data_IF_396127794951
#
_entry.id   IF_396127794951
#
_cell.length_a   1.000
_cell.length_b   1.000
_cell.length_c   1.000
_cell.angle_alpha   90.00
_cell.angle_beta   90.00
_cell.angle_gamma   90.00
#
_symmetry.space_group_name_H-M   'P 1'
#
loop_
_entity.id
_entity.type
_entity.pdbx_description
1 polymer ?
#
# COMPACT_ATOMS: atom_id res chain seq x y z
N UNK A 1 0.78 -50.04 0.38
CA UNK A 1 0.23 -49.47 -1.02
C UNK A 1 0.59 -48.37 -0.36
N UNK A 2 1.46 -47.39 0.26
CA UNK A 2 1.19 -45.89 0.26
C UNK A 2 1.42 -45.33 -0.90
N UNK A 3 0.28 -44.84 -1.93
CA UNK A 3 0.37 -43.67 -3.17
C UNK A 3 1.09 -42.81 -2.62
N UNK A 4 2.37 -42.35 -3.43
CA UNK A 4 2.97 -40.91 -3.49
C UNK A 4 1.44 -40.13 -4.02
N UNK A 5 1.04 -39.26 -3.63
CA UNK A 5 0.23 -38.23 -4.04
C UNK A 5 1.50 -37.31 -4.83
N UNK A 6 1.31 -37.43 -6.30
CA UNK A 6 2.07 -36.72 -7.13
C UNK A 6 1.51 -35.25 -7.33
N UNK A 7 2.33 -33.96 -6.98
CA UNK A 7 1.99 -33.16 -6.74
C UNK A 7 1.73 -32.39 -8.40
N UNK A 8 0.30 -32.27 -8.71
CA UNK A 8 0.03 -32.04 -10.23
C UNK A 8 0.43 -30.23 -9.66
N UNK A 9 1.69 -29.69 -10.95
CA UNK A 9 1.59 -28.46 -11.21
C UNK A 9 0.84 -27.70 -12.16
N UNK A 10 -0.04 -27.25 -11.71
CA UNK A 10 -0.54 -26.67 -13.07
C UNK A 10 -0.02 -24.83 -13.39
N UNK A 11 -0.19 -24.71 -14.72
CA UNK A 11 0.43 -23.16 -15.17
C UNK A 11 -0.16 -22.25 -14.31
N UNK A 12 0.19 -21.17 -13.72
CA UNK A 12 -0.72 -20.25 -12.82
C UNK A 12 0.05 -18.70 -14.21
N UNK A 13 -0.64 -17.97 -15.03
CA UNK A 13 -0.19 -16.76 -15.69
C UNK A 13 -0.45 -15.61 -14.37
N UNK A 14 0.54 -14.70 -13.91
CA UNK A 14 0.35 -13.25 -13.55
C UNK A 14 0.67 -12.00 -14.44
N UNK A 15 -0.21 -11.29 -14.46
CA UNK A 15 0.30 -10.33 -15.39
C UNK A 15 0.28 -8.91 -14.24
N UNK A 16 1.39 -8.44 -14.53
CA UNK A 16 0.63 -7.29 -13.72
C UNK A 16 1.15 -5.80 -14.79
N UNK A 17 0.67 -4.88 -14.47
CA UNK A 17 0.70 -3.29 -15.46
C UNK A 17 0.85 -2.43 -14.30
N UNK A 18 2.02 -1.50 -14.32
CA UNK A 18 1.98 -0.28 -12.81
C UNK A 18 2.10 1.04 -14.44
N UNK A 19 1.19 1.76 -14.49
CA UNK A 19 1.47 3.26 -14.76
C UNK A 19 2.13 4.34 -14.22
N UNK A 20 3.08 5.28 -14.38
CA UNK A 20 3.72 6.15 -13.06
C UNK A 20 3.47 7.46 -13.87
N UNK A 21 2.76 8.46 -13.39
CA UNK A 21 3.06 9.75 -13.59
C UNK A 21 3.56 10.25 -12.34
N UNK A 22 4.30 10.81 -12.79
CA UNK A 22 5.46 12.46 -11.82
C UNK A 22 4.94 13.22 -12.63
N UNK A 23 4.43 14.46 -11.76
CA UNK A 23 4.40 15.53 -11.56
C UNK A 23 5.04 16.66 -11.07
N UNK A 24 5.82 17.32 -11.28
CA UNK A 24 6.36 18.54 -10.42
C UNK A 24 5.62 19.63 -10.34
N UNK A 25 5.51 20.77 -9.67
CA UNK A 25 4.81 21.71 -9.40
C UNK A 25 5.27 22.94 -8.24
N UNK A 26 6.73 23.19 -9.06
CA UNK A 26 7.88 23.79 -8.75
C UNK A 26 9.00 23.38 -7.62
N UNK A 27 9.78 24.06 -6.81
CA UNK A 27 10.69 23.33 -6.29
C UNK A 27 10.07 22.77 -4.37
N UNK A 28 8.56 22.72 -4.42
CA UNK A 28 8.08 22.62 -3.09
C UNK A 28 6.78 21.18 -2.86
N UNK A 29 6.30 21.27 -4.26
CA UNK A 29 5.01 20.10 -4.07
C UNK A 29 5.47 19.63 -5.30
N UNK A 30 5.35 18.31 -5.56
CA UNK A 30 5.24 16.80 -5.96
C UNK A 30 4.11 16.16 -6.17
N UNK A 31 3.21 15.87 -7.35
CA UNK A 31 2.22 14.83 -7.58
C UNK A 31 2.40 13.89 -8.60
N UNK A 32 2.18 12.48 -7.32
CA UNK A 32 2.25 10.88 -8.48
C UNK A 32 1.02 10.40 -8.28
N UNK A 33 0.70 10.14 -9.98
CA UNK A 33 -0.70 9.34 -9.75
C UNK A 33 0.12 7.57 -10.38
N UNK A 34 -0.66 6.50 -9.69
CA UNK A 34 -0.22 5.19 -10.20
C UNK A 34 -1.39 4.82 -10.45
N UNK A 35 -1.04 3.96 -11.66
CA UNK A 35 -2.58 3.18 -11.87
C UNK A 35 -1.81 1.55 -11.96
N UNK A 36 -2.02 0.68 -10.75
CA UNK A 36 -1.89 -0.40 -10.95
C UNK A 36 -3.26 -1.75 -11.38
N UNK A 37 -2.66 -2.69 -12.44
CA UNK A 37 -3.84 -3.36 -12.94
C UNK A 37 -2.74 -5.27 -12.89
N UNK A 38 -3.49 -6.44 -12.02
CA UNK A 38 -3.24 -7.04 -11.98
C UNK A 38 -4.31 -8.11 -12.73
N UNK A 39 -4.02 -9.04 -13.47
CA UNK A 39 -4.54 -10.04 -14.00
C UNK A 39 -3.86 -11.68 -13.66
N UNK A 40 -4.90 -12.51 -12.80
CA UNK A 40 -4.19 -13.49 -12.71
C UNK A 40 -5.29 -14.38 -13.42
N UNK A 41 -4.88 -15.43 -14.08
CA UNK A 41 -5.34 -16.88 -14.77
C UNK A 41 -4.69 -17.99 -14.22
N UNK A 42 -5.46 -18.70 -13.56
CA UNK A 42 -5.30 -20.58 -13.70
C UNK A 42 -5.79 -21.33 -14.31
N UNK A 43 -4.90 -22.51 -15.35
CA UNK A 43 -6.25 -23.23 -15.53
C UNK A 43 -7.48 -24.05 -15.05
N UNK A 44 -7.40 -24.23 -13.55
CA UNK A 44 -8.67 -24.42 -12.69
C UNK A 44 -9.39 -23.64 -11.84
N UNK A 45 -9.08 -22.27 -12.22
CA UNK A 45 -10.03 -20.86 -11.48
C UNK A 45 -10.48 -19.82 -13.33
N UNK A 46 -11.28 -19.48 -12.37
CA UNK A 46 -11.44 -18.14 -13.35
C UNK A 46 -10.31 -16.92 -13.65
N UNK A 47 -10.35 -16.47 -14.50
CA UNK A 47 -9.71 -15.20 -14.55
C UNK A 47 -10.25 -14.39 -13.46
N UNK A 48 -8.90 -14.08 -12.65
CA UNK A 48 -9.16 -13.01 -11.77
C UNK A 48 -8.45 -11.26 -12.01
N UNK A 49 -9.20 -10.33 -11.83
CA UNK A 49 -8.29 -8.92 -11.74
C UNK A 49 -8.44 -8.06 -10.42
N UNK A 50 -7.55 -7.42 -10.32
CA UNK A 50 -7.56 -6.30 -9.55
C UNK A 50 -6.90 -5.09 -10.30
N UNK A 51 -7.18 -3.74 -9.70
CA UNK A 51 -6.57 -2.43 -9.87
C UNK A 51 -6.49 -1.31 -9.03
N UNK A 52 -6.10 -0.74 -8.91
CA UNK A 52 -5.52 -0.02 -7.98
C UNK A 52 -5.26 1.54 -8.57
N UNK A 53 -5.65 2.55 -7.85
CA UNK A 53 -5.49 3.88 -8.45
C UNK A 53 -4.68 4.61 -7.53
N UNK A 54 -4.04 5.22 -7.44
CA UNK A 54 -3.09 6.10 -6.28
C UNK A 54 -3.08 7.56 -6.63
N UNK A 55 -3.13 8.31 -5.53
CA UNK A 55 -2.65 9.79 -6.22
C UNK A 55 -1.97 9.97 -4.32
N UNK A 56 -0.57 10.75 -4.90
CA UNK A 56 0.11 10.82 -3.97
C UNK A 56 0.58 12.48 -4.02
N UNK A 57 0.47 13.22 -2.92
CA UNK A 57 1.34 14.90 -3.34
C UNK A 57 1.95 14.81 -1.70
N UNK A 58 2.92 15.15 -2.57
CA UNK A 58 4.58 15.34 -1.84
C UNK A 58 4.59 16.94 -1.36
N UNK A 59 4.81 17.34 -0.62
CA UNK A 59 5.14 19.14 0.31
C UNK A 59 6.40 18.72 0.67
N UNK A 60 7.38 19.82 0.11
CA UNK A 60 8.54 19.48 0.74
C UNK A 60 8.94 21.60 0.91
N UNK A 61 8.95 21.50 2.96
CA UNK A 61 9.02 23.45 3.25
C UNK A 61 10.94 23.37 3.67
N UNK A 62 11.38 23.36 2.84
CA UNK A 62 13.02 23.54 3.44
C UNK A 62 12.87 24.63 4.36
N UNK A 63 12.27 25.41 4.71
CA UNK A 63 12.53 26.62 5.82
C UNK A 63 12.29 26.21 6.74
N UNK A 64 11.09 25.02 6.72
CA UNK A 64 10.66 24.68 7.88
C UNK A 64 11.09 23.21 8.30
N UNK A 65 12.54 22.27 7.07
CA UNK A 65 12.85 21.33 7.40
C UNK A 65 11.82 20.09 7.82
N UNK A 66 10.63 20.15 7.25
CA UNK A 66 9.56 19.65 7.09
C UNK A 66 8.98 19.30 5.61
N UNK A 67 8.64 18.18 5.54
CA UNK A 67 8.45 17.36 4.87
C UNK A 67 7.49 16.35 4.96
N UNK A 68 6.37 16.39 3.73
CA UNK A 68 4.75 15.79 4.12
C UNK A 68 4.60 15.06 2.84
N UNK A 69 3.80 13.93 2.90
CA UNK A 69 3.07 13.54 1.70
C UNK A 69 1.76 12.52 2.22
N UNK A 70 1.00 13.18 1.44
CA UNK A 70 -0.70 12.83 1.64
C UNK A 70 -0.93 11.90 0.04
N UNK A 71 -1.40 10.59 0.70
CA UNK A 71 -1.78 9.49 -0.35
C UNK A 71 -2.99 8.79 -0.19
N UNK A 72 -4.23 9.10 -1.20
CA UNK A 72 -5.15 8.36 -1.17
C UNK A 72 -5.32 7.37 -2.59
N UNK A 73 -5.59 6.19 -2.14
CA UNK A 73 -5.45 4.95 -2.79
C UNK A 73 -6.94 4.18 -3.19
N UNK A 74 -8.08 4.30 -4.26
CA UNK A 74 -8.74 3.33 -3.78
C UNK A 74 -8.82 1.99 -4.94
N UNK A 75 -8.69 0.67 -4.62
CA UNK A 75 -8.45 -0.21 -4.59
C UNK A 75 -9.42 -1.67 -5.07
N UNK A 76 -9.64 -2.40 -6.08
CA UNK A 76 -10.83 -3.62 -6.32
C UNK A 76 -9.68 -4.59 -6.89
N UNK A 77 -11.12 -5.81 -6.29
CA UNK A 77 -9.77 -7.24 -6.16
C UNK A 77 -10.91 -7.90 -6.63
N UNK A 78 -10.88 -8.99 -7.27
CA UNK A 78 -11.78 -9.90 -7.57
C UNK A 78 -11.69 -11.63 -6.36
N UNK A 79 -10.17 -11.65 -6.13
CA UNK A 79 -10.03 -12.74 -5.17
C UNK A 79 -8.75 -12.53 -4.52
N UNK A 80 -8.00 -13.41 -3.20
CA UNK A 80 -6.67 -12.85 -3.16
C UNK A 80 -5.81 -12.91 -4.42
N UNK A 81 -5.89 -13.65 -5.07
CA UNK A 81 -4.45 -13.92 -5.80
C UNK A 81 -4.57 -12.46 -6.77
N UNK A 82 -6.00 -11.81 -6.68
CA UNK A 82 -5.68 -10.34 -7.97
C UNK A 82 -5.05 -9.24 -6.48
N UNK A 83 -4.63 -9.52 -5.57
CA UNK A 83 -4.30 -8.46 -4.86
C UNK A 83 -3.56 -7.71 -5.22
N UNK A 84 -3.57 -6.43 -4.49
CA UNK A 84 -2.26 -5.51 -5.30
C UNK A 84 -2.27 -4.63 -4.06
N UNK A 85 -0.90 -4.03 -4.25
CA UNK A 85 0.17 -3.74 -3.45
C UNK A 85 0.02 -2.23 -3.32
N UNK A 86 0.14 -1.15 -2.46
CA UNK A 86 0.27 0.32 -2.36
C UNK A 86 1.93 0.52 -1.99
N UNK A 87 2.42 0.99 -2.68
CA UNK A 87 3.50 1.77 -3.16
C UNK A 87 3.48 3.01 -2.33
N UNK A 88 3.28 2.77 -0.50
CA UNK A 88 3.45 3.89 0.45
C UNK A 88 4.95 4.72 0.49
N UNK A 89 4.91 6.04 0.73
CA UNK A 89 6.55 6.39 1.80
C UNK A 89 6.33 5.40 3.14
N UNK A 90 7.25 5.13 3.46
CA UNK A 90 7.84 4.50 4.81
C UNK A 90 8.64 5.46 5.32
N UNK A 91 8.84 4.85 6.78
CA UNK A 91 9.73 4.54 7.72
C UNK A 91 11.45 4.45 7.10
N UNK A 92 11.89 4.76 7.63
CA UNK A 92 13.02 4.96 7.20
C UNK A 92 13.92 3.57 7.42
N UNK A 93 14.47 2.49 7.16
CA UNK A 93 14.57 0.92 7.00
C UNK A 93 13.08 0.30 7.32
N UNK A 94 12.11 0.51 7.16
CA UNK A 94 11.04 -0.26 7.16
C UNK A 94 10.80 -0.23 5.85
N UNK A 95 10.62 -2.43 5.34
CA UNK A 95 9.93 -2.67 4.07
C UNK A 95 8.75 -3.13 4.43
N UNK A 96 7.33 -2.38 4.33
CA UNK A 96 5.93 -2.51 4.84
C UNK A 96 5.17 -2.16 3.47
N UNK A 97 5.39 -3.38 2.38
CA UNK A 97 4.06 -2.71 1.92
C UNK A 97 2.53 -3.32 2.02
N UNK A 98 1.63 -2.44 2.32
CA UNK A 98 0.34 -3.00 2.35
C UNK A 98 0.09 -3.69 1.18
N UNK A 99 -0.87 -4.95 1.46
CA UNK A 99 -1.51 -5.52 0.51
C UNK A 99 -2.90 -5.18 0.65
N UNK A 100 -3.61 -5.60 -0.49
CA UNK A 100 -5.03 -4.70 -0.73
C UNK A 100 -6.00 -5.91 -1.61
N UNK A 101 -7.30 -6.50 -0.86
CA UNK A 101 -8.11 -7.72 -1.33
C UNK A 101 -9.35 -6.87 -1.04
N UNK A 102 -10.27 -7.20 -2.28
CA UNK A 102 -11.85 -6.99 -1.96
C UNK A 102 -11.86 -5.21 -2.70
N UNK A 103 -12.62 -4.42 -2.20
CA UNK A 103 -12.97 -3.18 -2.44
C UNK A 103 -13.04 -2.25 -1.44
N UNK A 104 -12.38 -0.63 -1.62
CA UNK A 104 -12.31 -0.19 -0.49
C UNK A 104 -11.17 1.09 -1.14
N UNK A 105 -11.05 2.06 -0.20
CA UNK A 105 -9.86 3.49 -0.03
C UNK A 105 -9.26 3.01 1.45
N UNK A 106 -8.19 3.63 0.60
CA UNK A 106 -6.71 3.89 1.49
C UNK A 106 -6.32 5.44 1.63
N UNK A 107 -6.15 5.79 2.79
CA UNK A 107 -5.58 7.28 3.05
C UNK A 107 -4.34 7.01 3.95
N UNK A 108 -2.88 7.60 3.29
CA UNK A 108 -2.33 7.45 4.28
C UNK A 108 -1.32 8.74 4.47
N UNK A 109 -0.83 9.22 5.32
CA UNK A 109 -0.16 10.84 5.70
C UNK A 109 0.82 10.30 6.93
N UNK A 110 1.85 10.82 5.79
CA UNK A 110 3.46 11.16 6.67
C UNK A 110 4.22 12.13 6.85
N UNK A 111 4.08 12.29 7.48
CA UNK A 111 5.34 14.07 8.48
C UNK A 111 6.78 13.52 8.46
N UNK A 112 7.95 14.40 8.08
CA UNK A 112 9.09 13.71 8.66
C UNK A 112 9.47 15.10 8.99
N UNK A 113 10.00 15.28 9.96
CA UNK A 113 10.77 16.34 10.59
C UNK A 113 12.05 16.27 10.83
N UNK A 114 13.33 17.24 10.55
CA UNK A 114 14.17 17.29 10.74
C UNK A 114 14.95 18.39 11.54
N UNK A 115 14.87 18.29 12.99
CA UNK A 115 14.98 19.17 13.60
C UNK A 115 16.10 19.52 13.79
N UNK A 116 17.67 19.08 13.67
CA UNK A 116 18.79 19.31 13.02
C UNK A 116 19.51 17.99 12.64
N UNK A 117 21.21 18.22 12.83
CA UNK A 117 21.45 16.67 12.10
C UNK A 117 21.84 15.82 12.85
N UNK A 118 21.33 15.95 13.85
CA UNK A 118 21.29 15.02 14.50
C UNK A 118 19.54 13.91 14.99
N UNK A 119 18.99 14.96 14.79
CA UNK A 119 17.82 14.38 15.59
C UNK A 119 16.43 14.53 13.93
N UNK A 120 16.06 13.42 13.50
CA UNK A 120 15.00 13.22 12.75
C UNK A 120 13.49 12.43 13.57
N UNK A 121 12.68 13.15 13.31
CA UNK A 121 11.30 12.20 13.32
C UNK A 121 10.37 12.21 12.27
N UNK A 122 10.35 10.85 12.28
CA UNK A 122 8.62 10.79 11.13
C UNK A 122 8.05 9.85 12.32
N UNK A 123 6.70 10.69 11.14
CA UNK A 123 5.53 9.77 11.97
C UNK A 123 4.75 9.39 10.57
N UNK A 124 3.78 8.29 10.40
CA UNK A 124 3.09 8.02 9.71
C UNK A 124 1.61 7.51 9.81
N UNK A 125 0.51 7.91 9.52
CA UNK A 125 -0.87 7.34 9.77
C UNK A 125 -1.39 7.08 8.59
N UNK A 126 -1.75 6.03 8.86
CA UNK A 126 -2.83 5.26 7.53
C UNK A 126 -3.83 4.75 8.01
N UNK A 127 -5.30 4.68 7.21
CA UNK A 127 -6.42 4.46 7.21
C UNK A 127 -6.60 3.33 6.35
N UNK A 128 -7.38 2.32 6.70
CA UNK A 128 -7.91 1.44 5.69
C UNK A 128 -9.22 1.53 5.01
N UNK A 129 -10.69 1.91 4.92
CA UNK A 129 -12.02 1.30 4.59
C UNK A 129 -12.13 0.81 3.77
N UNK A 130 -13.16 -0.18 3.93
CA UNK A 130 -13.31 -1.75 2.73
C UNK A 130 -15.26 -1.02 2.50
N UNK A 131 -15.67 -1.43 1.91
CA UNK A 131 -16.82 -1.33 1.30
C UNK A 131 -17.61 -2.95 0.98
N UNK A 132 -16.60 -3.80 0.43
CA UNK A 132 -17.49 -5.27 0.95
C UNK A 132 -17.26 -6.03 1.52
N UNK A 133 -17.04 -5.36 3.26
CA UNK A 133 -17.06 -5.60 4.26
C UNK A 133 -17.51 -5.45 5.45
N UNK A 134 -17.61 -5.87 6.25
CA UNK A 134 -18.01 -5.76 7.85
C UNK A 134 -17.09 -5.82 8.96
N UNK A 135 -15.86 -6.87 9.01
CA UNK A 135 -14.97 -7.55 9.66
C UNK A 135 -13.78 -7.63 8.65
N UNK A 136 -12.78 -7.31 9.31
CA UNK A 136 -11.53 -7.16 8.71
C UNK A 136 -10.37 -8.21 10.19
N UNK A 137 -9.81 -9.87 8.88
CA UNK A 137 -9.11 -10.71 9.72
C UNK A 137 -10.12 -11.45 10.32
N UNK A 138 -9.09 -12.44 10.79
CA UNK A 138 -9.95 -13.49 11.27
C UNK A 138 -9.03 -14.12 12.30
N UNK A 139 -9.65 -14.83 13.53
CA UNK A 139 -9.39 -15.16 15.07
C UNK A 139 -9.21 -14.10 15.89
N UNK A 140 -8.01 -13.88 16.35
CA UNK A 140 -7.47 -13.24 17.56
C UNK A 140 -7.10 -11.46 17.02
N UNK A 141 -6.74 -11.72 15.15
CA UNK A 141 -6.85 -10.52 14.42
C UNK A 141 -8.14 -9.88 14.33
N UNK A 142 -9.23 -10.11 14.41
CA UNK A 142 -10.71 -9.77 13.73
C UNK A 142 -11.04 -8.52 14.38
N UNK A 143 -11.18 -7.78 13.17
CA UNK A 143 -11.82 -6.00 14.08
C UNK A 143 -13.07 -6.16 13.34
N UNK A 144 -14.16 -5.92 14.39
CA UNK A 144 -15.66 -5.70 14.16
C UNK A 144 -15.61 -4.65 13.49
N UNK A 145 -15.67 -4.21 12.24
CA UNK A 145 -16.02 -3.07 11.88
C UNK A 145 -15.46 -3.42 10.05
N UNK A 146 -15.65 -2.03 8.94
CA UNK A 146 -15.11 -2.13 7.91
C UNK A 146 -13.74 -0.89 7.71
N UNK A 147 -13.38 -0.50 8.86
CA UNK A 147 -12.04 0.41 9.00
C UNK A 147 -10.52 -0.22 9.84
N UNK A 148 -9.95 -0.48 8.67
CA UNK A 148 -8.58 -0.72 9.77
C UNK A 148 -7.19 0.69 9.86
N UNK A 149 -7.21 0.99 10.96
CA UNK A 149 -6.26 2.56 11.22
C UNK A 149 -4.46 1.60 11.68
N UNK A 150 -3.43 2.18 10.90
CA UNK A 150 -2.22 1.95 11.71
C UNK A 150 -1.73 3.49 11.72
N UNK A 151 -0.37 3.30 12.94
CA UNK A 151 0.45 4.27 13.12
C UNK A 151 1.68 3.67 13.46
N UNK A 152 2.87 4.43 12.58
CA UNK A 152 3.91 4.32 13.07
C UNK A 152 4.77 5.55 13.14
N UNK A 153 5.88 5.78 13.94
CA UNK A 153 6.70 6.63 14.53
C UNK A 153 7.61 5.86 14.56
N UNK A 154 8.93 6.76 14.30
CA UNK A 154 10.25 6.68 14.44
C UNK A 154 11.30 7.99 14.83
N UNK A 155 11.87 7.50 15.51
CA UNK A 155 13.20 8.94 16.11
C UNK A 155 14.14 7.88 15.37
N UNK A 156 15.14 8.96 14.61
CA UNK A 156 16.31 8.97 14.49
C UNK A 156 17.77 9.70 15.28
N UNK A 157 18.66 8.84 15.81
CA UNK A 157 19.49 10.40 16.82
C UNK A 157 20.77 9.56 16.06
N UNK A 158 21.52 10.69 15.31
CA UNK A 158 23.18 10.45 15.03
C UNK A 158 24.27 10.99 16.09
N UNK A 159 24.55 10.41 16.55
CA UNK A 159 26.04 10.60 17.39
C UNK A 159 27.38 11.54 16.11
#
# INVERSE_FOLDING_TARGET
>A
WTGSKGTLTLPIFHHQLRYRLNYSLGDVLSSRTTLDYNHFHSQDRAANIGYQVTQMISSQLPWARLFADVQGSYFFTDDYDSRVYASESGLLYMFYTPSFQGCGFRCSVRFRYELNKHWLFITKFGETVYLDRNEIGSGNDLICGNKKADVQMQLRIKF
#
